data_IF_838634373881
#
_entry.id   IF_838634373881
#
_cell.length_a   1.000
_cell.length_b   1.000
_cell.length_c   1.000
_cell.angle_alpha   90.00
_cell.angle_beta   90.00
_cell.angle_gamma   90.00
#
_symmetry.space_group_name_H-M   'P 1'
#
loop_
_entity.id
_entity.type
_entity.pdbx_description
1 polymer ?
#
# COMPACT_ATOMS: atom_id res chain seq x y z
N UNK A 1 16.40 5.23 -28.58
CA UNK A 1 16.19 4.26 -27.92
C UNK A 1 15.55 4.37 -26.30
N UNK A 2 16.26 5.23 -25.72
CA UNK A 2 15.88 5.13 -24.36
C UNK A 2 14.26 6.09 -23.92
N UNK A 3 14.07 6.96 -24.69
CA UNK A 3 13.02 7.98 -24.75
C UNK A 3 11.68 7.12 -25.37
N UNK A 4 12.19 6.00 -26.49
CA UNK A 4 10.88 5.04 -26.93
C UNK A 4 10.33 4.29 -25.50
N UNK A 5 11.62 3.31 -24.50
CA UNK A 5 11.08 2.88 -24.10
C UNK A 5 10.40 3.43 -23.15
N UNK A 6 10.61 4.86 -22.48
CA UNK A 6 9.58 5.67 -21.43
C UNK A 6 8.38 5.89 -22.24
N UNK A 7 8.56 6.37 -23.62
CA UNK A 7 7.02 6.38 -23.87
C UNK A 7 6.22 5.01 -24.19
N UNK A 8 6.85 3.93 -24.23
CA UNK A 8 5.98 3.18 -24.60
C UNK A 8 5.30 2.43 -23.05
N UNK A 9 6.53 2.17 -22.09
CA UNK A 9 5.87 2.04 -20.71
C UNK A 9 4.51 3.00 -20.08
N UNK A 10 4.70 4.46 -20.82
CA UNK A 10 3.42 5.63 -20.06
C UNK A 10 2.44 4.84 -21.48
N UNK A 11 2.67 5.07 -22.30
CA UNK A 11 1.43 4.27 -23.10
C UNK A 11 0.46 2.85 -22.40
N UNK A 12 1.63 2.35 -22.26
CA UNK A 12 0.99 0.81 -21.60
C UNK A 12 -0.04 1.05 -20.25
N UNK A 13 0.94 2.22 -19.61
CA UNK A 13 0.21 2.40 -17.84
C UNK A 13 -1.08 3.05 -18.10
N UNK A 14 -1.23 3.78 -19.14
CA UNK A 14 -2.31 4.37 -19.33
C UNK A 14 -3.55 3.37 -19.94
N UNK A 15 -3.35 2.66 -20.66
CA UNK A 15 -4.11 1.80 -21.48
C UNK A 15 -4.59 1.16 -20.28
N UNK A 16 -3.72 0.44 -19.41
CA UNK A 16 -3.75 -0.51 -18.18
C UNK A 16 -4.60 0.07 -17.07
N UNK A 17 -4.77 1.39 -17.14
CA UNK A 17 -5.31 2.23 -15.63
C UNK A 17 -6.52 2.03 -16.21
N UNK A 18 -6.80 2.80 -17.50
CA UNK A 18 -8.20 3.35 -18.23
C UNK A 18 -8.94 1.53 -18.45
N UNK A 19 -8.89 0.63 -18.47
CA UNK A 19 -9.55 -0.88 -18.45
C UNK A 19 -9.54 -1.14 -17.09
N UNK A 20 -8.65 -0.89 -16.13
CA UNK A 20 -9.12 -1.16 -14.66
C UNK A 20 -10.49 -0.37 -14.07
N UNK A 21 -10.12 1.33 -14.76
CA UNK A 21 -11.16 1.67 -14.19
C UNK A 21 -12.58 2.08 -14.53
N UNK A 22 -12.68 1.30 -15.62
CA UNK A 22 -13.38 0.98 -16.48
C UNK A 22 -14.43 -0.03 -15.84
N UNK A 23 -13.64 -1.12 -15.18
CA UNK A 23 -14.37 -2.01 -14.48
C UNK A 23 -15.44 -2.03 -13.31
N UNK A 24 -16.54 -2.98 -13.73
CA UNK A 24 -17.75 -2.70 -12.55
C UNK A 24 -17.00 -2.47 -11.28
N UNK A 25 -17.55 -2.08 -10.57
CA UNK A 25 -17.34 -1.83 -8.96
C UNK A 25 -16.85 -3.22 -8.66
N UNK A 26 -18.40 -3.87 -9.01
CA UNK A 26 -18.57 -5.29 -8.39
C UNK A 26 -17.70 -5.95 -8.77
N UNK A 27 -17.14 -6.11 -10.07
CA UNK A 27 -16.08 -6.97 -10.29
C UNK A 27 -14.61 -6.67 -9.87
N UNK A 28 -14.71 -5.17 -9.31
CA UNK A 28 -13.24 -4.62 -8.57
C UNK A 28 -13.22 -5.09 -7.26
N UNK A 29 -14.31 -5.08 -6.27
CA UNK A 29 -14.36 -6.16 -5.10
C UNK A 29 -14.35 -7.21 -4.91
N UNK A 30 -15.22 -7.94 -5.85
CA UNK A 30 -14.70 -9.62 -6.23
C UNK A 30 -13.17 -10.31 -6.16
N UNK A 31 -12.49 -9.16 -7.04
CA UNK A 31 -11.36 -9.44 -6.84
C UNK A 31 -10.13 -8.94 -5.99
N UNK A 32 -10.69 -7.73 -5.65
CA UNK A 32 -9.82 -7.25 -4.48
C UNK A 32 -10.08 -8.37 -3.24
N UNK A 33 -11.09 -8.76 -2.76
CA UNK A 33 -11.56 -10.32 -2.35
C UNK A 33 -10.70 -11.29 -2.19
N UNK A 34 -10.39 -11.89 -3.63
CA UNK A 34 -9.93 -12.91 -3.99
C UNK A 34 -8.39 -12.55 -3.92
N UNK A 35 -7.89 -11.56 -4.06
CA UNK A 35 -6.34 -11.10 -4.06
C UNK A 35 -6.22 -11.21 -2.29
N UNK A 36 -6.94 -10.45 -1.83
CA UNK A 36 -7.04 -10.65 -0.10
C UNK A 36 -6.76 -12.28 0.27
N UNK A 37 -7.71 -12.49 -0.17
CA UNK A 37 -7.60 -14.44 0.56
C UNK A 37 -5.90 -15.08 -0.05
N UNK A 38 -5.83 -14.94 -1.14
CA UNK A 38 -4.24 -15.19 -1.56
C UNK A 38 -3.52 -15.06 -0.83
N UNK A 39 -3.21 -13.13 -0.37
CA UNK A 39 -2.46 -12.89 0.51
C UNK A 39 -2.35 -13.60 1.94
N UNK A 40 -3.47 -13.58 2.66
CA UNK A 40 -3.55 -14.67 3.65
C UNK A 40 -3.09 -15.71 3.94
N UNK A 41 -3.52 -16.59 3.06
CA UNK A 41 -2.19 -18.12 2.33
C UNK A 41 -1.24 -17.69 2.35
N UNK A 42 -0.81 -16.71 1.72
CA UNK A 42 0.76 -16.82 1.18
C UNK A 42 1.87 -16.84 2.32
N UNK A 43 1.05 -15.27 3.52
CA UNK A 43 2.00 -14.82 4.39
C UNK A 43 1.14 -15.41 5.69
N UNK A 44 0.39 -16.60 5.91
CA UNK A 44 0.02 -17.18 7.02
C UNK A 44 1.36 -18.06 7.80
N UNK A 45 2.48 -17.64 7.50
CA UNK A 45 3.76 -18.66 8.01
C UNK A 45 4.19 -17.12 9.12
N UNK A 46 3.75 -16.03 8.71
CA UNK A 46 4.33 -14.47 10.19
C UNK A 46 3.53 -15.02 11.23
N UNK A 47 4.69 -14.31 12.54
CA UNK A 47 4.14 -14.80 13.46
C UNK A 47 4.10 -13.61 13.87
N UNK A 48 3.04 -13.92 15.24
CA UNK A 48 2.83 -12.80 15.83
C UNK A 48 4.13 -11.74 16.12
N UNK A 49 3.94 -10.45 15.85
CA UNK A 49 4.61 -9.13 15.82
C UNK A 49 5.69 -8.74 14.85
N UNK A 50 5.22 -9.85 13.79
CA UNK A 50 6.25 -9.24 12.59
C UNK A 50 5.35 -8.58 11.93
N UNK A 51 6.35 -7.72 10.96
CA UNK A 51 5.79 -6.28 10.82
C UNK A 51 5.25 -6.70 8.25
N UNK A 52 4.44 -6.20 8.82
CA UNK A 52 4.03 -5.76 6.89
C UNK A 52 3.32 -4.69 6.53
N UNK A 53 4.48 -4.29 5.83
CA UNK A 53 4.21 -2.86 5.19
C UNK A 53 2.72 -2.90 3.84
N UNK A 54 1.91 -1.78 4.08
CA UNK A 54 0.68 -2.04 3.27
C UNK A 54 0.84 -0.57 2.51
N UNK A 55 -0.33 -0.52 1.26
CA UNK A 55 -0.84 0.79 1.17
C UNK A 55 -2.11 1.16 1.44
N UNK A 56 -2.21 2.41 0.74
CA UNK A 56 -3.70 3.43 1.25
C UNK A 56 -4.16 3.09 0.15
N UNK A 57 -5.50 2.08 -0.47
CA UNK A 57 -5.63 2.13 -1.98
C UNK A 57 -6.26 3.65 -2.06
N UNK A 58 -5.92 3.60 -3.42
CA UNK A 58 -6.15 5.07 -4.21
C UNK A 58 -7.30 4.55 -6.08
N UNK A 59 -8.35 5.00 -5.66
CA UNK A 59 -9.21 5.07 -6.85
C UNK A 59 -9.67 3.21 -7.19
N UNK A 60 -9.45 2.82 -8.37
CA UNK A 60 -9.28 1.57 -8.70
C UNK A 60 -8.19 0.27 -7.91
N UNK A 61 -7.47 1.03 -7.27
CA UNK A 61 -6.54 -0.28 -6.46
C UNK A 61 -7.00 -1.19 -5.65
N UNK A 62 -6.56 -2.55 -5.82
CA UNK A 62 -6.54 -3.61 -5.01
C UNK A 62 -7.25 -2.82 -3.82
N UNK A 63 -8.37 -3.42 -2.99
CA UNK A 63 -8.89 -2.89 -1.80
C UNK A 63 -8.28 -3.91 -0.91
N UNK A 64 -7.37 -3.43 0.14
CA UNK A 64 -6.43 -4.37 0.82
C UNK A 64 -7.29 -4.75 2.33
N UNK A 65 -8.75 -3.65 2.44
CA UNK A 65 -9.42 -3.91 4.12
C UNK A 65 -9.04 -5.00 4.93
N UNK A 66 -9.81 -5.97 4.17
CA UNK A 66 -9.96 -7.65 4.28
C UNK A 66 -8.49 -8.14 4.87
N UNK A 67 -7.68 -7.70 4.30
CA UNK A 67 -5.85 -8.19 4.42
C UNK A 67 -5.68 -7.57 5.52
N UNK A 68 -5.36 -6.51 6.01
CA UNK A 68 -5.59 -5.82 6.83
C UNK A 68 -6.14 -6.10 7.91
N UNK A 69 -7.09 -6.34 8.15
CA UNK A 69 -8.05 -6.78 9.18
C UNK A 69 -7.59 -7.77 9.46
N UNK A 70 -7.24 -9.22 9.17
CA UNK A 70 -6.77 -10.14 8.93
C UNK A 70 -5.19 -9.85 9.23
N UNK A 71 -4.35 -8.54 9.22
CA UNK A 71 -2.93 -8.64 9.53
C UNK A 71 -3.35 -8.55 11.33
N UNK A 72 -3.72 -7.88 11.47
CA UNK A 72 -4.32 -7.17 13.12
C UNK A 72 -4.92 -8.34 13.73
N UNK A 73 -5.98 -9.38 13.30
CA UNK A 73 -6.27 -10.64 13.88
C UNK A 73 -5.04 -11.37 13.86
N UNK A 74 -4.03 -11.55 13.52
CA UNK A 74 -3.01 -12.21 13.84
C UNK A 74 -1.51 -11.35 14.30
N UNK A 75 -2.17 -10.25 15.26
CA UNK A 75 -1.25 -9.63 15.91
C UNK A 75 -0.22 -9.32 15.27
N UNK A 76 -0.15 -9.29 13.99
CA UNK A 76 0.94 -8.53 13.06
C UNK A 76 1.04 -6.60 13.74
N UNK A 77 2.50 -6.32 13.27
CA UNK A 77 1.82 -4.88 13.21
C UNK A 77 2.10 -4.23 11.78
N UNK A 78 1.52 -3.57 11.38
CA UNK A 78 0.92 -3.16 9.91
C UNK A 78 1.50 -1.46 9.54
N UNK A 79 2.49 -1.42 8.86
CA UNK A 79 3.17 0.17 8.43
C UNK A 79 2.45 0.40 7.33
N UNK A 80 2.15 1.41 7.08
CA UNK A 80 1.58 2.48 6.08
C UNK A 80 2.58 3.49 5.89
N UNK A 81 2.59 3.70 4.16
CA UNK A 81 3.69 4.68 3.91
C UNK A 81 2.73 6.48 4.32
N UNK A 82 3.87 6.96 4.84
CA UNK A 82 3.60 8.57 4.96
C UNK A 82 4.51 9.12 4.43
N UNK A 83 4.04 10.08 3.37
CA UNK A 83 5.37 10.58 2.42
C UNK A 83 5.54 12.29 3.56
N UNK A 84 7.09 12.39 3.11
CA UNK A 84 7.58 13.51 3.42
C UNK A 84 7.60 14.79 2.24
N UNK A 85 8.06 15.93 2.72
CA UNK A 85 7.78 17.07 2.20
C UNK A 85 9.62 16.70 0.92
N UNK A 86 8.84 17.48 0.04
CA UNK A 86 10.16 17.12 -1.28
C UNK A 86 11.97 17.43 -0.73
N UNK A 87 11.60 18.34 -0.26
CA UNK A 87 12.98 18.47 0.83
C UNK A 87 13.65 17.67 1.21
N UNK A 88 13.16 16.71 2.09
CA UNK A 88 13.31 15.55 3.27
C UNK A 88 14.46 13.94 2.35
N UNK A 89 14.99 13.62 3.01
CA UNK A 89 15.80 12.55 3.05
C UNK A 89 15.55 11.97 4.42
N UNK A 90 15.22 10.34 4.33
CA UNK A 90 14.06 10.20 2.63
C UNK A 90 12.99 10.55 2.79
N UNK A 91 12.36 10.32 1.50
CA UNK A 91 11.00 11.09 1.00
C UNK A 91 9.76 10.71 1.62
N UNK A 92 9.77 9.13 2.24
CA UNK A 92 9.04 8.78 2.86
C UNK A 92 9.42 7.76 3.99
N UNK A 93 8.39 7.72 5.05
CA UNK A 93 8.59 6.92 6.23
C UNK A 93 7.21 5.41 6.21
N UNK A 94 7.73 4.27 5.73
CA UNK A 94 7.07 3.66 6.80
C UNK A 94 6.22 3.67 8.27
N UNK A 95 5.15 3.94 8.91
CA UNK A 95 4.29 4.55 9.93
C UNK A 95 3.73 3.06 10.45
N UNK A 96 3.55 3.06 11.87
CA UNK A 96 3.19 1.92 12.20
C UNK A 96 1.74 2.42 12.53
N UNK A 97 0.73 1.76 12.57
CA UNK A 97 -0.76 2.32 13.03
C UNK A 97 -1.49 1.18 13.87
N UNK A 98 -1.71 1.82 15.19
CA UNK A 98 -3.03 0.78 15.75
C UNK A 98 -3.96 0.15 15.23
N UNK A 99 -4.89 -0.81 15.67
CA UNK A 99 -5.78 -1.09 14.60
C UNK A 99 -7.40 -0.08 14.86
N UNK A 100 -6.96 0.55 16.51
CA UNK A 100 -8.01 1.16 16.44
C UNK A 100 -8.63 2.51 15.80
N UNK A 101 -6.75 3.49 15.36
CA UNK A 101 -6.38 4.11 14.84
C UNK A 101 -6.56 3.58 13.02
N UNK A 102 -6.68 2.79 12.57
CA UNK A 102 -7.31 2.79 11.09
C UNK A 102 -8.56 2.08 11.17
N UNK A 103 -9.05 1.29 12.06
CA UNK A 103 -10.75 1.23 11.87
C UNK A 103 -11.60 2.46 12.20
N UNK A 104 -10.88 3.75 13.22
CA UNK A 104 -11.63 4.46 13.44
C UNK A 104 -11.16 5.68 12.15
N UNK A 105 -10.86 5.59 11.33
CA UNK A 105 -10.05 6.73 9.87
C UNK A 105 -9.07 7.96 10.16
N UNK A 106 -8.58 7.83 11.65
CA UNK A 106 -7.86 8.86 12.15
C UNK A 106 -6.09 8.92 11.81
N UNK A 107 -6.30 8.48 10.28
CA UNK A 107 -4.89 8.79 10.30
C UNK A 107 -4.66 9.46 8.93
N UNK A 108 -4.06 10.36 9.10
CA UNK A 108 -4.06 11.81 8.25
C UNK A 108 -3.22 11.43 7.13
N UNK A 109 -2.32 9.48 6.90
CA UNK A 109 -1.79 9.70 5.47
C UNK A 109 -2.21 8.67 4.75
N UNK A 110 -3.33 7.89 5.68
CA UNK A 110 -4.29 7.03 5.02
C UNK A 110 -5.30 7.72 4.52
N UNK A 111 -5.92 8.74 5.17
CA UNK A 111 -6.98 9.55 4.31
C UNK A 111 -6.50 9.77 3.12
N UNK A 112 -5.54 10.59 2.97
CA UNK A 112 -4.93 10.93 2.11
C UNK A 112 -3.48 10.69 1.90
N UNK A 113 -2.96 10.24 1.23
CA UNK A 113 -1.78 8.90 0.64
C UNK A 113 -1.12 10.04 -0.01
N UNK A 114 -1.27 10.82 -0.87
CA UNK A 114 -0.35 11.99 -1.54
C UNK A 114 0.00 13.15 -0.91
N UNK A 115 -0.76 13.47 0.50
CA UNK A 115 -0.59 14.28 1.04
C UNK A 115 1.39 14.17 1.48
N UNK A 116 1.47 15.53 1.42
CA UNK A 116 3.29 15.24 2.26
C UNK A 116 3.21 16.38 3.95
N UNK A 117 3.86 15.35 4.68
CA UNK A 117 4.21 15.95 6.28
C UNK A 117 5.58 16.16 6.43
N UNK A 118 6.03 17.32 6.96
CA UNK A 118 6.87 17.35 7.35
C UNK A 118 7.53 16.38 8.80
N UNK A 119 8.78 16.35 8.84
CA UNK A 119 9.08 15.38 9.86
C UNK A 119 8.46 16.25 11.40
N UNK A 120 8.63 16.97 11.69
CA UNK A 120 8.04 17.64 13.11
C UNK A 120 6.81 17.34 12.96
N UNK A 121 6.01 17.11 12.10
CA UNK A 121 4.48 17.35 11.96
C UNK A 121 3.43 16.61 12.87
N UNK A 122 2.84 17.55 14.12
CA UNK A 122 2.14 16.86 15.27
C UNK A 122 1.40 15.92 14.61
N UNK A 123 0.27 16.08 13.48
CA UNK A 123 -0.40 14.87 13.50
C UNK A 123 0.00 13.78 12.85
N UNK A 124 0.91 13.65 13.07
CA UNK A 124 1.76 12.17 12.57
C UNK A 124 2.93 11.75 13.75
N UNK A 125 2.75 12.75 14.70
CA UNK A 125 3.68 12.21 15.53
C UNK A 125 3.65 10.89 16.71
N UNK A 126 1.72 10.82 16.29
CA UNK A 126 1.64 9.39 16.93
C UNK A 126 1.83 8.39 16.27
N UNK A 127 2.28 8.09 14.97
CA UNK A 127 2.66 6.83 14.75
C UNK A 127 3.92 6.67 14.07
N UNK A 128 4.71 5.68 14.95
CA UNK A 128 6.06 5.45 14.77
C UNK A 128 6.55 5.20 13.49
N UNK A 129 7.52 5.44 13.34
CA UNK A 129 8.33 5.26 12.23
C UNK A 129 9.08 4.11 12.04
N UNK A 130 9.19 2.92 11.12
CA UNK A 130 9.62 1.97 11.10
C UNK A 130 10.87 2.06 10.02
N UNK A 131 11.65 1.26 10.77
CA UNK A 131 12.71 1.04 9.97
C UNK A 131 12.58 -0.02 9.16
N UNK A 132 13.59 0.47 7.66
CA UNK A 132 12.68 -0.87 6.55
C UNK A 132 13.40 -2.26 7.04
N UNK A 133 14.28 -2.13 7.47
CA UNK A 133 15.11 -3.80 7.58
C UNK A 133 14.00 -4.48 8.89
N UNK A 134 12.82 -3.83 9.32
CA UNK A 134 12.52 -4.41 10.36
C UNK A 134 11.04 -5.05 9.91
N UNK A 135 10.78 -4.57 8.58
CA UNK A 135 9.46 -5.05 7.40
C UNK A 135 10.00 -6.71 6.92
N UNK A 136 9.10 -7.52 7.54
CA UNK A 136 9.18 -8.88 7.09
C UNK A 136 8.52 -9.11 5.61
N UNK A 137 7.62 -8.56 5.37
CA UNK A 137 6.32 -8.58 3.97
C UNK A 137 6.52 -6.94 3.43
N UNK A 138 6.40 -6.91 1.98
CA UNK A 138 5.53 -5.54 1.16
C UNK A 138 4.88 -6.03 0.60
N UNK A 139 3.59 -5.24 0.79
CA UNK A 139 2.38 -5.11 -0.50
C UNK A 139 2.70 -3.94 -1.06
N UNK A 140 2.95 -4.67 -2.41
CA UNK A 140 3.36 -3.39 -3.45
C UNK A 140 1.92 -3.05 -4.47
N UNK A 141 1.28 -1.93 -4.72
CA UNK A 141 0.05 -1.48 -6.05
C UNK A 141 0.92 -1.92 -6.85
N UNK A 142 0.48 -2.58 -7.88
CA UNK A 142 1.44 -2.78 -9.29
C UNK A 142 -0.14 -2.36 -10.16
N UNK A 143 -0.13 -1.72 -11.50
CA UNK A 143 -0.34 -1.23 -12.56
C UNK A 143 -0.36 -2.57 -13.61
N UNK A 144 0.66 -3.21 -13.73
CA UNK A 144 0.86 -4.17 -14.91
C UNK A 144 2.20 -5.17 -14.76
N UNK A 145 2.15 -6.13 -14.82
CA UNK A 145 3.41 -7.13 -15.00
C UNK A 145 3.53 -7.88 -16.46
N UNK A 146 4.60 -8.53 -16.71
CA UNK A 146 4.43 -9.41 -17.88
C UNK A 146 4.94 -10.77 -17.48
N UNK A 147 5.05 -11.50 -18.03
CA UNK A 147 5.01 -13.57 -17.91
C UNK A 147 6.05 -13.71 -17.04
N UNK A 148 6.88 -12.80 -16.85
CA UNK A 148 8.83 -12.67 -16.62
C UNK A 148 8.34 -11.63 -14.67
N UNK A 149 7.77 -11.09 -14.68
CA UNK A 149 6.94 -10.40 -13.51
C UNK A 149 7.91 -9.06 -13.41
N UNK A 150 8.36 -8.98 -14.81
CA UNK A 150 8.87 -7.25 -15.17
C UNK A 150 7.67 -6.36 -15.25
N UNK A 151 8.07 -4.98 -14.52
CA UNK A 151 7.07 -3.96 -14.30
C UNK A 151 7.46 -2.42 -14.42
#
# INVERSE_FOLDING_TARGET
MQNDAIHIKKELRHEVLTRRDAMLASAREQASHAICRKLKNQLAYLSAGSTVAVYAPMKSEVNLEDFIAWCYTQKLTVVFPCMNIKSSNPRMYMRSVEYRAWRDGNVPFIANPLKRFAEDDQSVSDFPACAPRSIDAVIVPMVAFDNDFQR
#
